data_IF_910554966362
#
_entry.id   IF_910554966362
#
_cell.length_a   1.000
_cell.length_b   1.000
_cell.length_c   1.000
_cell.angle_alpha   90.00
_cell.angle_beta   90.00
_cell.angle_gamma   90.00
#
_symmetry.space_group_name_H-M   'P 1'
#
loop_
_entity.id
_entity.type
_entity.pdbx_description
1 polymer ?
#
# COMPACT_ATOMS: atom_id res chain seq x y z
N UNK A 1 3.38 0.80 5.79
CA UNK A 1 2.00 0.86 6.06
C UNK A 1 1.48 0.35 7.53
N UNK A 2 1.34 -1.40 6.59
CA UNK A 2 0.88 -2.60 7.56
C UNK A 2 1.04 -2.41 9.10
N UNK A 3 2.45 -2.44 9.23
CA UNK A 3 3.64 -2.46 10.36
C UNK A 3 3.24 -1.39 11.23
N UNK A 4 2.82 0.12 10.72
CA UNK A 4 2.88 0.91 11.65
C UNK A 4 0.64 0.63 12.37
N UNK A 5 -0.02 0.60 11.20
CA UNK A 5 -1.50 -0.19 11.97
C UNK A 5 -1.20 -1.34 12.82
N UNK A 6 -0.31 -2.32 12.34
CA UNK A 6 -0.28 -3.34 13.66
C UNK A 6 0.60 -2.85 15.03
N UNK A 7 1.23 -2.39 14.89
CA UNK A 7 2.33 -1.39 16.02
C UNK A 7 0.60 -0.86 16.78
N UNK A 8 0.03 0.42 16.17
CA UNK A 8 -1.10 0.90 16.69
C UNK A 8 -2.26 -0.18 17.41
N UNK A 9 -2.44 -1.31 16.96
CA UNK A 9 -3.06 -2.00 17.52
C UNK A 9 -2.72 -2.57 18.85
N UNK A 10 -2.24 -2.96 18.46
CA UNK A 10 -1.19 -3.48 19.90
C UNK A 10 -0.66 -2.33 21.20
N UNK A 11 -0.50 -1.36 20.46
CA UNK A 11 0.66 -0.09 21.80
C UNK A 11 -0.60 0.69 21.92
N UNK A 12 -2.19 1.25 21.25
CA UNK A 12 -2.30 2.02 21.28
C UNK A 12 -3.15 3.03 22.76
N UNK A 13 -3.33 1.80 23.61
CA UNK A 13 -3.33 2.11 25.03
C UNK A 13 -2.49 2.51 25.93
N UNK A 14 -0.89 1.85 25.55
CA UNK A 14 0.36 2.22 26.14
C UNK A 14 1.01 3.73 25.73
N UNK A 15 0.53 4.66 24.84
CA UNK A 15 0.72 5.72 24.21
C UNK A 15 2.56 5.64 23.81
N UNK A 16 2.99 4.35 23.51
CA UNK A 16 4.28 3.77 23.02
C UNK A 16 4.14 4.39 21.72
N UNK A 17 5.11 5.31 21.09
CA UNK A 17 5.14 5.46 19.71
C UNK A 17 5.93 4.68 19.01
N UNK A 18 5.34 4.95 17.49
CA UNK A 18 5.88 4.22 16.63
C UNK A 18 7.27 4.15 16.28
N UNK A 19 8.10 3.74 16.12
CA UNK A 19 9.78 3.68 16.20
C UNK A 19 10.55 4.76 15.02
N UNK A 20 9.71 4.75 13.79
CA UNK A 20 9.74 5.48 12.82
C UNK A 20 9.01 6.57 12.49
N UNK A 21 9.55 7.76 12.78
CA UNK A 21 8.96 9.25 12.79
C UNK A 21 9.14 9.78 11.15
N UNK A 22 9.53 8.68 10.20
CA UNK A 22 9.16 9.01 8.80
C UNK A 22 7.55 9.03 8.21
N UNK A 23 7.34 7.86 9.36
CA UNK A 23 5.50 7.48 8.97
C UNK A 23 5.07 8.11 10.31
N UNK A 24 4.07 9.16 10.34
CA UNK A 24 3.25 9.92 11.24
C UNK A 24 1.75 10.12 10.86
N UNK A 25 0.89 9.98 11.46
CA UNK A 25 -0.35 10.73 11.60
C UNK A 25 -0.51 12.08 11.17
N UNK A 26 -0.98 12.71 10.57
CA UNK A 26 -1.55 14.25 10.87
C UNK A 26 -2.49 14.55 11.44
N UNK A 27 -2.72 15.66 12.08
CA UNK A 27 -3.86 15.61 13.21
C UNK A 27 -5.10 15.73 12.67
N UNK A 28 -4.84 15.87 11.57
CA UNK A 28 -6.36 15.86 10.98
C UNK A 28 -6.82 14.36 9.87
N UNK A 29 -5.54 13.18 10.31
CA UNK A 29 -6.34 12.12 9.68
C UNK A 29 -6.20 11.74 11.37
N UNK A 30 -6.19 11.84 12.68
CA UNK A 30 -5.90 11.44 13.84
C UNK A 30 -7.46 10.75 14.12
N UNK A 31 -8.72 11.44 13.66
CA UNK A 31 -10.03 11.15 13.97
C UNK A 31 -10.28 9.94 13.22
N UNK A 32 -9.67 10.16 11.92
CA UNK A 32 -9.96 8.87 11.04
C UNK A 32 -9.19 7.61 11.60
N UNK A 33 -8.03 7.55 12.11
CA UNK A 33 -7.16 6.64 12.59
C UNK A 33 -7.73 6.32 13.60
N UNK A 34 -8.25 7.03 14.61
CA UNK A 34 -9.29 6.44 16.02
C UNK A 34 -10.25 6.05 15.82
N UNK A 35 -10.78 6.15 15.06
CA UNK A 35 -12.55 5.50 13.97
C UNK A 35 -12.19 4.44 14.06
N UNK A 36 -10.92 3.70 12.80
CA UNK A 36 -10.09 2.53 12.32
C UNK A 36 -9.42 1.68 13.65
N UNK A 37 -8.98 2.54 14.87
CA UNK A 37 -8.51 1.66 15.84
C UNK A 37 -10.59 1.09 16.66
N UNK A 38 -10.87 1.85 16.37
CA UNK A 38 -12.48 1.46 17.50
C UNK A 38 -13.55 0.81 16.48
N UNK A 39 -12.82 0.47 14.79
CA UNK A 39 -14.22 -0.18 14.43
C UNK A 39 -14.48 -1.52 14.99
N UNK A 40 -15.42 -1.76 14.34
CA UNK A 40 -16.38 -3.36 14.86
C UNK A 40 -17.70 -3.58 14.25
N UNK A 41 -17.25 -4.88 13.47
CA UNK A 41 -18.36 -5.60 12.95
C UNK A 41 -19.03 -6.59 13.46
N UNK A 42 -20.48 -6.85 13.93
CA UNK A 42 -20.83 -8.49 13.83
C UNK A 42 -20.29 -8.36 15.34
N UNK A 43 -20.58 -7.41 16.34
CA UNK A 43 -20.61 -7.40 17.87
C UNK A 43 -18.74 -7.72 18.23
N UNK A 44 -17.69 -7.57 17.32
CA UNK A 44 -16.48 -7.82 17.20
C UNK A 44 -15.45 -6.58 17.19
N UNK A 45 -14.09 -6.65 17.58
CA UNK A 45 -13.64 -5.68 17.56
C UNK A 45 -12.74 -5.42 15.95
N UNK A 46 -12.24 -4.82 15.03
CA UNK A 46 -11.74 -5.54 13.77
C UNK A 46 -9.79 -5.53 14.57
N UNK A 47 -9.49 -4.86 15.35
CA UNK A 47 -8.40 -5.03 16.52
C UNK A 47 -8.29 -6.89 16.42
N UNK A 48 -9.14 -7.14 16.95
CA UNK A 48 -9.10 -8.64 17.47
C UNK A 48 -9.17 -9.82 16.57
N UNK A 49 -10.14 -9.40 15.34
CA UNK A 49 -10.17 -9.95 14.10
C UNK A 49 -8.68 -10.02 13.57
N UNK A 50 -8.18 -9.01 13.41
CA UNK A 50 -6.58 -8.57 12.72
C UNK A 50 -5.76 -9.36 13.81
N UNK A 51 -5.44 -9.62 15.05
CA UNK A 51 -4.62 -10.01 15.63
C UNK A 51 -4.82 -11.77 16.31
N UNK A 52 -6.44 -12.04 15.65
CA UNK A 52 -6.87 -13.39 15.39
C UNK A 52 -5.98 -14.04 14.36
N UNK A 53 -6.53 -13.41 13.26
CA UNK A 53 -5.48 -13.53 12.07
C UNK A 53 -4.53 -14.27 12.07
N UNK A 54 -3.94 -12.74 12.38
CA UNK A 54 -2.12 -13.04 12.39
C UNK A 54 -1.49 -14.21 13.78
N UNK A 55 -2.25 -14.12 14.99
CA UNK A 55 -1.61 -15.12 15.90
C UNK A 55 -1.83 -17.53 15.12
N UNK A 56 -3.12 -16.76 14.23
CA UNK A 56 -3.36 -18.28 13.69
C UNK A 56 -2.60 -18.92 12.18
N UNK A 57 -1.93 -17.51 11.83
CA UNK A 57 -1.12 -17.86 10.54
C UNK A 57 0.21 -18.71 10.34
N UNK A 58 0.81 -18.60 9.22
CA UNK A 58 2.06 -19.36 9.41
C UNK A 58 3.23 -18.95 10.15
N UNK A 59 3.93 -19.48 10.29
CA UNK A 59 5.71 -18.76 10.74
C UNK A 59 5.84 -17.96 9.80
N UNK A 60 5.65 -17.99 8.47
CA UNK A 60 6.19 -16.87 7.50
C UNK A 60 4.78 -16.25 7.19
N UNK A 61 5.69 -15.06 6.63
CA UNK A 61 4.95 -14.20 5.80
C UNK A 61 5.62 -13.51 4.59
N UNK A 62 4.72 -13.90 3.58
CA UNK A 62 5.54 -13.38 2.13
C UNK A 62 4.95 -11.82 2.16
N UNK A 63 6.03 -11.12 1.95
CA UNK A 63 5.50 -9.53 1.67
C UNK A 63 5.71 -9.10 0.03
N UNK A 64 4.60 -8.62 -0.73
CA UNK A 64 4.82 -8.15 -1.75
C UNK A 64 5.40 -6.83 -1.42
N UNK A 65 6.93 -7.01 -1.84
CA UNK A 65 7.84 -5.53 -1.20
C UNK A 65 9.59 -6.20 -1.80
N UNK A 66 10.04 -5.16 -1.06
CA UNK A 66 11.91 -5.39 -1.49
C UNK A 66 12.29 -4.75 -0.03
N UNK A 67 13.78 -5.07 0.19
CA UNK A 67 14.27 -4.88 1.29
C UNK A 67 14.44 -3.39 1.19
N UNK A 68 14.92 -2.70 0.51
CA UNK A 68 15.73 -1.37 -0.18
C UNK A 68 14.44 -0.51 0.37
N UNK A 69 13.10 -0.68 0.07
CA UNK A 69 11.92 0.42 0.26
C UNK A 69 11.80 0.02 2.01
N UNK A 70 11.31 -1.05 1.98
CA UNK A 70 10.43 -1.50 3.71
C UNK A 70 11.45 -2.42 4.33
N UNK A 71 12.53 -2.71 4.36
CA UNK A 71 13.46 -3.80 4.84
C UNK A 71 13.29 -3.18 6.75
N UNK A 72 13.48 -2.37 7.08
CA UNK A 72 13.56 -1.88 8.71
C UNK A 72 12.20 -1.55 9.16
N UNK A 73 11.01 -1.96 8.71
CA UNK A 73 9.38 -1.96 8.76
C UNK A 73 9.06 -3.08 8.97
N UNK A 74 9.63 -4.48 7.66
CA UNK A 74 9.50 -5.37 8.01
C UNK A 74 10.29 -6.64 9.02
N UNK A 75 11.51 -5.93 9.52
CA UNK A 75 12.04 -6.48 10.81
C UNK A 75 11.47 -5.87 11.67
N UNK A 76 10.96 -4.81 11.89
CA UNK A 76 9.80 -4.43 13.18
C UNK A 76 8.56 -5.13 13.22
N UNK A 77 8.17 -5.64 11.96
CA UNK A 77 6.78 -6.40 12.62
C UNK A 77 7.32 -8.02 12.44
N UNK A 78 8.70 -8.25 11.92
CA UNK A 78 8.71 -9.72 12.14
C UNK A 78 8.96 -9.67 13.84
N UNK A 79 9.22 -8.61 14.67
CA UNK A 79 9.26 -8.40 16.19
C UNK A 79 8.06 -8.49 16.57
N UNK A 80 7.12 -7.61 15.95
CA UNK A 80 5.75 -7.63 16.63
C UNK A 80 4.53 -8.95 16.70
N UNK A 81 5.14 -9.76 15.76
CA UNK A 81 4.82 -10.37 15.09
C UNK A 81 4.92 -11.95 15.42
N UNK A 82 6.08 -11.88 15.90
CA UNK A 82 7.19 -13.03 16.29
C UNK A 82 7.40 -14.10 14.62
N UNK A 83 7.06 -13.30 13.62
CA UNK A 83 7.03 -14.06 12.30
C UNK A 83 8.09 -14.19 11.77
N UNK A 84 8.43 -14.87 10.81
CA UNK A 84 9.36 -14.81 9.64
C UNK A 84 9.15 -13.66 8.55
N UNK A 85 9.27 -12.11 8.26
CA UNK A 85 8.79 -11.52 7.11
C UNK A 85 9.91 -11.84 5.99
N UNK A 86 9.32 -12.58 5.03
CA UNK A 86 10.28 -12.59 3.44
C UNK A 86 9.63 -12.00 2.68
N UNK A 87 10.74 -10.52 2.01
CA UNK A 87 10.49 -9.64 1.08
C UNK A 87 9.98 -10.44 -0.48
N UNK A 88 8.93 -10.47 -0.86
CA UNK A 88 9.18 -11.67 -2.52
C UNK A 88 9.35 -10.57 -3.72
N UNK A 89 9.71 -9.33 -3.61
CA UNK A 89 9.94 -8.60 -4.52
C UNK A 89 8.62 -8.23 -5.02
N UNK A 90 8.88 -7.09 -5.84
CA UNK A 90 7.84 -6.83 -6.91
C UNK A 90 7.03 -7.98 -7.75
N UNK A 91 6.22 -8.63 -7.68
CA UNK A 91 5.53 -9.82 -8.35
C UNK A 91 4.82 -8.65 -9.61
N UNK A 92 5.69 -8.47 -10.53
CA UNK A 92 5.14 -7.86 -11.71
C UNK A 92 4.53 -9.49 -12.71
N UNK A 93 3.08 -9.21 -13.34
CA UNK A 93 3.27 -9.97 -14.12
C UNK A 93 3.52 -10.26 -15.54
N UNK A 94 4.44 -10.76 -16.17
CA UNK A 94 4.51 -11.16 -17.82
C UNK A 94 3.64 -10.74 -18.35
N UNK A 95 4.55 -9.38 -19.83
CA UNK A 95 3.37 -8.54 -20.17
C UNK A 95 2.66 -9.61 -21.33
N UNK A 96 1.28 -9.84 -21.49
CA UNK A 96 0.49 -10.44 -22.46
C UNK A 96 1.21 -10.80 -24.19
N UNK A 97 1.33 -11.68 -24.35
CA UNK A 97 2.27 -12.14 -25.84
C UNK A 97 0.71 -11.06 -26.69
N UNK A 98 -0.26 -10.87 -26.12
CA UNK A 98 -1.52 -10.51 -27.31
C UNK A 98 -1.26 -8.95 -27.41
N UNK A 99 -0.71 -7.99 -28.46
CA UNK A 99 -0.94 -7.30 -28.72
C UNK A 99 -2.09 -6.65 -29.07
N UNK A 100 -2.70 -5.78 -27.71
CA UNK A 100 -3.52 -4.98 -27.77
C UNK A 100 -3.23 -3.82 -28.71
N UNK A 101 -4.37 -3.88 -29.93
CA UNK A 101 -4.21 -2.69 -30.78
C UNK A 101 -4.42 -1.44 -29.76
N UNK A 102 -5.28 -0.80 -28.82
CA UNK A 102 -4.86 0.10 -28.17
C UNK A 102 -4.13 0.75 -27.50
N UNK A 103 -3.28 -0.08 -27.04
CA UNK A 103 -2.03 -0.35 -26.07
C UNK A 103 -1.19 0.40 -27.52
N UNK A 104 -1.09 -0.34 -28.65
CA UNK A 104 -0.20 -0.14 -29.71
C UNK A 104 -0.46 1.51 -30.19
N UNK A 105 -1.48 2.07 -29.84
CA UNK A 105 -2.07 3.10 -30.60
C UNK A 105 -1.68 4.24 -29.82
N UNK A 106 -1.75 4.33 -28.10
CA UNK A 106 -0.93 4.69 -27.51
C UNK A 106 0.25 4.72 -27.13
N UNK A 107 0.81 3.65 -27.71
CA UNK A 107 2.07 3.73 -27.71
C UNK A 107 3.05 4.56 -28.70
N UNK A 108 2.56 4.65 -29.87
CA UNK A 108 2.98 5.69 -30.87
C UNK A 108 2.36 6.82 -30.81
N UNK A 109 1.37 7.11 -29.82
CA UNK A 109 0.90 8.36 -29.77
C UNK A 109 1.94 9.00 -28.28
N UNK A 110 2.46 8.52 -27.67
CA UNK A 110 3.27 8.58 -26.66
C UNK A 110 4.94 9.07 -27.51
N UNK A 111 5.08 8.45 -28.33
CA UNK A 111 6.52 8.39 -29.00
C UNK A 111 7.13 9.67 -29.71
N UNK A 112 5.72 10.45 -29.64
CA UNK A 112 5.57 12.00 -30.57
C UNK A 112 5.28 13.06 -29.13
N UNK A 113 5.68 12.77 -27.88
CA UNK A 113 5.65 13.74 -26.98
C UNK A 113 7.31 13.83 -26.47
N UNK A 114 7.50 14.81 -25.60
CA UNK A 114 8.54 15.13 -25.11
C UNK A 114 9.21 14.09 -23.97
N UNK A 115 10.20 14.25 -23.17
CA UNK A 115 10.43 13.24 -22.36
C UNK A 115 9.85 14.12 -20.84
N UNK A 116 9.26 13.20 -20.38
CA UNK A 116 8.51 13.87 -19.07
C UNK A 116 7.45 14.85 -18.91
N UNK A 117 6.29 14.82 -20.68
CA UNK A 117 5.88 15.82 -21.30
C UNK A 117 4.25 15.48 -20.82
N UNK A 118 4.13 14.49 -20.69
CA UNK A 118 2.97 12.97 -20.26
C UNK A 118 2.42 13.31 -18.70
N UNK A 119 1.21 12.91 -18.28
CA UNK A 119 0.63 12.89 -17.32
C UNK A 119 -0.09 11.55 -17.56
N UNK A 120 0.28 10.45 -16.85
CA UNK A 120 -0.50 9.13 -16.46
C UNK A 120 -1.43 9.09 -15.63
N UNK A 121 -3.03 8.61 -15.91
CA UNK A 121 -3.96 8.77 -14.74
C UNK A 121 -4.94 7.72 -14.81
N UNK A 122 -4.56 6.54 -13.81
CA UNK A 122 -5.43 5.32 -13.85
C UNK A 122 -5.69 4.66 -12.43
N UNK A 123 -6.86 5.00 -12.20
CA UNK A 123 -7.34 4.72 -10.81
C UNK A 123 -7.22 3.18 -9.80
N UNK A 124 -6.78 1.97 -11.34
CA UNK A 124 -7.22 0.69 -11.70
C UNK A 124 -8.78 0.12 -12.05
N UNK A 125 -9.12 -0.92 -12.14
CA UNK A 125 -9.98 -1.68 -12.15
C UNK A 125 -10.82 -1.70 -10.81
N UNK A 126 -11.07 -1.63 -9.94
CA UNK A 126 -11.17 -1.50 -8.82
C UNK A 126 -11.83 -0.07 -8.60
N UNK A 127 -12.37 0.63 -9.01
CA UNK A 127 -12.88 1.79 -9.09
C UNK A 127 -13.62 1.51 -10.77
N UNK A 128 -14.60 1.80 -11.19
CA UNK A 128 -15.34 2.11 -12.44
C UNK A 128 -15.22 3.22 -13.22
N UNK A 129 -14.60 3.78 -12.60
CA UNK A 129 -14.46 5.35 -13.48
C UNK A 129 -12.95 4.98 -14.47
N UNK A 130 -13.60 5.22 -15.42
CA UNK A 130 -12.51 5.06 -17.31
C UNK A 130 -10.83 5.72 -16.81
N UNK A 131 -10.07 5.38 -17.67
CA UNK A 131 -8.30 6.26 -17.75
C UNK A 131 -8.57 7.13 -18.37
N UNK A 132 -8.31 8.83 -17.75
CA UNK A 132 -8.56 10.20 -18.26
C UNK A 132 -6.99 10.26 -18.74
N UNK A 133 -6.80 10.82 -20.03
CA UNK A 133 -5.26 10.92 -20.69
C UNK A 133 -5.58 12.97 -20.45
N UNK A 134 -4.72 13.65 -19.86
CA UNK A 134 -4.55 14.93 -19.88
C UNK A 134 -3.41 15.69 -20.09
N UNK A 135 -3.47 16.50 -21.61
CA UNK A 135 -2.39 17.09 -21.56
C UNK A 135 -2.16 18.59 -20.76
N UNK A 136 -1.18 18.54 -20.12
CA UNK A 136 -0.47 20.23 -19.42
C UNK A 136 -0.34 20.58 -20.88
N UNK A 137 -0.68 21.82 -20.62
CA UNK A 137 -0.28 22.32 -21.61
C UNK A 137 0.23 23.98 -21.17
N UNK A 138 1.17 24.07 -20.63
CA UNK A 138 2.26 24.99 -19.98
C UNK A 138 2.49 25.90 -21.29
N UNK A 139 2.09 27.05 -21.59
CA UNK A 139 2.60 28.18 -22.03
C UNK A 139 3.23 28.68 -21.16
N UNK A 140 4.72 28.77 -21.25
CA UNK A 140 5.72 30.02 -20.63
C UNK A 140 5.69 30.92 -21.73
#
# INVERSE_FOLDING_TARGET
>A
MATNMFHLYLNSSTGIPFPFSTIYYRSYESGHVSEILESSAHNRKDKDRVMECVNRSSSIVLVKSFKEIEGKYNDYLSVLTGKKIVPVGPLVADPSPVEDKKQKQVMQWLDTKAIGSTVFVSFGSEYDENIFYMKRKYHF
#
